data_IF_307320470068
#
_entry.id   IF_307320470068
#
_cell.length_a   1.000
_cell.length_b   1.000
_cell.length_c   1.000
_cell.angle_alpha   90.00
_cell.angle_beta   90.00
_cell.angle_gamma   90.00
#
_symmetry.space_group_name_H-M   'P 1'
#
loop_
_entity.id
_entity.type
_entity.pdbx_description
1 polymer ?
#
# COMPACT_ATOMS: atom_id res chain seq x y z
N UNK A 1 -14.24 7.68 -6.12
CA UNK A 1 -14.65 9.04 -5.45
C UNK A 1 -13.82 9.70 -4.44
N UNK A 2 -14.02 11.47 -4.64
CA UNK A 2 -13.50 12.12 -4.18
C UNK A 2 -13.90 12.23 -2.83
N UNK A 3 -13.10 11.69 -1.72
CA UNK A 3 -13.96 11.66 -0.01
C UNK A 3 -13.88 12.65 0.49
N UNK A 4 -12.64 13.75 0.19
CA UNK A 4 -12.46 15.01 0.54
C UNK A 4 -14.03 16.08 0.67
N UNK A 5 -13.92 15.79 -0.81
CA UNK A 5 -15.27 16.35 -1.61
C UNK A 5 -16.60 16.29 -0.26
N UNK A 6 -16.84 15.05 -0.41
CA UNK A 6 -17.59 13.90 0.29
C UNK A 6 -17.29 14.77 1.91
N UNK A 7 -16.84 15.04 2.54
CA UNK A 7 -16.67 15.71 3.58
C UNK A 7 -16.64 17.10 3.86
N UNK A 8 -16.34 17.91 2.40
CA UNK A 8 -16.93 19.38 2.50
C UNK A 8 -18.05 19.72 2.04
N UNK A 9 -19.19 18.75 0.90
CA UNK A 9 -20.39 18.91 0.89
C UNK A 9 -21.41 18.66 2.07
N UNK A 10 -20.75 17.28 3.22
CA UNK A 10 -21.44 17.05 4.57
C UNK A 10 -21.76 18.11 5.81
N UNK A 11 -19.91 19.09 5.63
CA UNK A 11 -20.12 19.80 5.77
C UNK A 11 -20.67 21.37 6.08
N UNK A 12 -20.94 21.56 4.51
CA UNK A 12 -21.66 22.20 3.72
C UNK A 12 -23.37 22.15 4.53
N UNK A 13 -23.34 20.94 4.20
CA UNK A 13 -25.21 20.40 4.80
C UNK A 13 -25.54 20.45 6.02
N UNK A 14 -24.88 20.63 6.77
CA UNK A 14 -24.63 20.74 8.75
C UNK A 14 -25.16 22.23 8.65
N UNK A 15 -23.54 22.81 8.31
CA UNK A 15 -23.62 24.17 8.46
C UNK A 15 -25.12 25.44 7.51
N UNK A 16 -25.55 24.71 6.61
CA UNK A 16 -26.88 25.00 6.24
C UNK A 16 -27.91 24.89 7.21
N UNK A 17 -27.99 23.49 7.64
CA UNK A 17 -29.27 23.49 8.25
C UNK A 17 -28.82 24.11 10.06
N UNK A 18 -27.48 24.96 10.36
CA UNK A 18 -27.16 25.51 11.38
C UNK A 18 -26.19 26.60 11.42
N UNK A 19 -26.07 27.71 10.96
CA UNK A 19 -24.93 28.75 10.76
C UNK A 19 -23.98 28.80 11.64
N UNK A 20 -24.44 28.07 12.85
CA UNK A 20 -23.61 28.09 14.38
C UNK A 20 -22.37 27.14 14.16
N UNK A 21 -22.99 25.89 13.42
CA UNK A 21 -22.33 25.07 13.15
C UNK A 21 -20.94 25.16 12.39
N UNK A 22 -19.63 24.69 13.25
CA UNK A 22 -18.58 25.63 13.04
C UNK A 22 -17.71 24.11 12.91
N UNK A 23 -16.49 24.56 11.96
CA UNK A 23 -15.70 23.16 11.88
C UNK A 23 -15.02 22.67 12.84
N UNK A 24 -14.76 23.37 14.09
CA UNK A 24 -14.24 22.71 15.92
C UNK A 24 -15.68 21.67 16.10
N UNK A 25 -17.22 22.14 15.48
CA UNK A 25 -18.02 20.97 16.33
C UNK A 25 -18.43 19.93 14.48
N UNK A 26 -17.95 19.91 13.33
CA UNK A 26 -17.54 19.01 12.50
C UNK A 26 -16.31 18.52 12.99
N UNK A 27 -15.30 18.43 13.37
CA UNK A 27 -14.66 17.64 13.59
C UNK A 27 -14.78 16.93 15.06
N UNK A 28 -15.18 17.47 16.13
CA UNK A 28 -15.64 16.70 17.15
C UNK A 28 -16.37 15.20 16.40
N UNK A 29 -18.06 16.13 15.71
CA UNK A 29 -18.87 14.83 15.47
C UNK A 29 -17.63 13.24 14.40
N UNK A 30 -16.98 13.90 13.76
CA UNK A 30 -16.08 13.64 13.60
C UNK A 30 -14.61 12.56 13.98
N UNK A 31 -15.21 12.78 15.55
CA UNK A 31 -13.77 12.33 16.42
C UNK A 31 -12.60 12.58 16.02
N UNK A 32 -12.30 13.71 15.68
CA UNK A 32 -10.74 14.54 15.18
C UNK A 32 -10.78 15.73 15.91
N UNK A 33 -9.51 16.07 15.54
CA UNK A 33 -8.87 17.65 16.28
C UNK A 33 -8.89 18.49 14.93
N UNK A 34 -9.85 19.62 14.99
CA UNK A 34 -9.75 20.52 14.23
C UNK A 34 -9.10 21.25 12.98
N UNK A 35 -7.39 21.28 13.86
CA UNK A 35 -6.50 21.57 13.26
C UNK A 35 -6.12 20.23 12.33
N UNK A 36 -6.45 18.95 12.13
CA UNK A 36 -6.44 18.14 11.48
C UNK A 36 -7.21 17.48 10.16
N UNK A 37 -8.70 18.39 10.48
CA UNK A 37 -9.52 18.51 9.81
C UNK A 37 -9.41 19.51 8.95
N UNK A 38 -8.72 20.23 9.49
CA UNK A 38 -8.43 21.67 8.71
C UNK A 38 -7.39 21.35 7.65
N UNK A 39 -6.53 20.81 8.11
CA UNK A 39 -5.18 20.19 7.14
C UNK A 39 -5.67 19.27 6.06
N UNK A 40 -6.26 18.31 5.95
CA UNK A 40 -7.16 17.84 5.39
C UNK A 40 -7.91 18.33 4.66
N UNK A 41 -8.82 19.16 4.46
CA UNK A 41 -10.10 19.92 3.52
C UNK A 41 -9.28 20.98 2.84
N UNK A 42 -7.70 21.55 3.29
CA UNK A 42 -7.10 22.26 2.61
C UNK A 42 -6.23 21.67 1.39
N UNK A 43 -5.53 20.00 1.44
CA UNK A 43 -4.87 19.69 0.94
C UNK A 43 -3.33 19.55 1.31
N UNK A 44 -3.34 19.92 2.79
CA UNK A 44 -2.18 19.93 3.18
C UNK A 44 -1.93 18.90 4.08
N UNK A 45 -2.83 17.86 4.61
CA UNK A 45 -2.64 16.57 5.01
C UNK A 45 -3.13 15.60 4.38
N UNK A 46 -2.67 14.70 3.99
CA UNK A 46 -3.18 13.28 2.92
C UNK A 46 -4.37 12.97 3.66
N UNK A 47 -5.45 11.89 2.69
CA UNK A 47 -6.10 11.13 4.27
C UNK A 47 -6.31 9.58 3.79
N UNK A 48 -5.68 9.32 4.98
CA UNK A 48 -5.74 7.89 4.64
C UNK A 48 -6.90 7.28 4.51
N UNK A 49 -6.66 5.67 4.40
CA UNK A 49 -7.95 4.71 4.21
C UNK A 49 -8.26 5.12 5.37
N UNK A 50 -7.66 4.96 6.55
CA UNK A 50 -8.22 4.28 7.89
C UNK A 50 -8.90 5.89 8.33
N UNK A 51 -8.15 7.03 8.09
CA UNK A 51 -8.96 7.97 8.18
C UNK A 51 -10.14 7.92 7.17
N UNK A 52 -10.56 7.51 6.02
CA UNK A 52 -11.80 7.35 5.33
C UNK A 52 -12.72 6.41 6.21
N UNK A 53 -12.16 5.36 7.02
CA UNK A 53 -12.85 4.30 7.58
C UNK A 53 -13.76 4.88 8.35
N UNK A 54 -12.76 5.72 9.31
CA UNK A 54 -13.20 6.45 10.99
C UNK A 54 -14.42 7.11 10.47
N UNK A 55 -14.33 8.26 9.66
CA UNK A 55 -14.90 9.53 8.71
C UNK A 55 -16.19 8.78 8.65
N UNK A 56 -16.15 7.33 7.60
CA UNK A 56 -17.20 7.19 6.89
C UNK A 56 -18.54 6.98 7.79
N UNK A 57 -17.84 5.92 9.22
CA UNK A 57 -18.83 5.50 9.94
C UNK A 57 -19.10 6.48 10.52
N UNK A 58 -18.62 7.76 10.87
CA UNK A 58 -19.19 8.90 11.30
C UNK A 58 -20.21 9.67 10.77
N UNK A 59 -19.67 9.33 10.06
CA UNK A 59 -20.48 10.06 8.77
C UNK A 59 -22.22 9.16 8.50
N UNK A 60 -22.57 7.43 8.77
CA UNK A 60 -23.17 6.90 8.78
C UNK A 60 -23.05 6.76 7.32
N UNK A 61 -22.33 6.76 6.76
CA UNK A 61 -22.07 6.16 4.98
C UNK A 61 -22.47 4.68 5.05
N UNK A 62 -22.77 4.01 4.26
CA UNK A 62 -23.21 2.67 3.85
C UNK A 62 -21.76 2.20 3.60
N UNK A 63 -21.61 0.63 4.11
CA UNK A 63 -19.74 -0.06 4.54
C UNK A 63 -19.56 -0.34 2.93
N UNK A 64 -20.46 -0.23 1.60
CA UNK A 64 -19.84 -0.60 0.32
C UNK A 64 -18.92 0.82 -0.25
N UNK A 65 -19.92 2.22 0.44
CA UNK A 65 -19.59 3.47 -0.11
C UNK A 65 -17.98 3.44 0.51
N UNK A 66 -17.51 3.44 2.13
CA UNK A 66 -16.50 3.50 2.40
C UNK A 66 -15.70 2.33 2.22
N UNK A 67 -15.60 1.36 1.38
CA UNK A 67 -14.77 0.35 0.77
C UNK A 67 -14.48 1.07 -0.26
N UNK A 68 -14.99 1.45 -1.51
CA UNK A 68 -14.95 2.48 -2.72
C UNK A 68 -14.28 3.57 -2.27
N UNK A 69 -14.48 4.22 -1.46
CA UNK A 69 -14.01 5.60 -0.92
C UNK A 69 -12.27 5.08 -0.52
N UNK A 70 -11.95 3.85 0.08
CA UNK A 70 -10.45 3.35 0.53
C UNK A 70 -10.07 3.12 -0.80
N UNK A 71 -10.56 2.27 -1.45
CA UNK A 71 -10.00 2.00 -2.61
C UNK A 71 -9.57 3.44 -3.81
N UNK A 72 -10.28 4.05 -3.58
CA UNK A 72 -10.09 5.34 -4.73
C UNK A 72 -8.78 5.83 -3.65
N UNK A 73 -8.70 6.55 -2.29
CA UNK A 73 -7.55 6.66 -1.87
C UNK A 73 -6.26 6.52 -2.44
N UNK A 74 -6.57 4.60 -1.94
CA UNK A 74 -5.33 3.83 -2.23
C UNK A 74 -4.78 4.51 -3.45
N UNK A 75 -5.30 4.35 -4.86
CA UNK A 75 -5.37 4.80 -5.93
C UNK A 75 -4.99 5.80 -5.90
N UNK A 76 -5.15 7.03 -5.62
CA UNK A 76 -4.37 8.52 -5.37
C UNK A 76 -3.00 8.31 -5.06
N UNK A 77 -2.79 7.52 -4.06
CA UNK A 77 -1.20 7.05 -3.88
C UNK A 77 -0.80 6.81 -4.73
N UNK A 78 -1.20 5.69 -5.39
CA UNK A 78 -0.82 4.85 -6.58
C UNK A 78 -0.48 5.77 -7.75
N UNK A 79 -1.48 6.79 -8.26
CA UNK A 79 -1.10 7.66 -9.25
C UNK A 79 -0.16 8.58 -9.15
N UNK A 80 -0.11 8.98 -7.15
CA UNK A 80 1.24 10.33 -7.21
C UNK A 80 2.10 9.31 -7.54
N UNK A 81 2.32 8.00 -6.96
CA UNK A 81 3.65 7.52 -7.31
C UNK A 81 4.01 6.99 -8.61
N UNK A 82 3.26 6.67 -9.82
CA UNK A 82 2.87 6.85 -11.39
C UNK A 82 3.64 8.24 -11.88
N UNK A 83 3.82 9.01 -11.55
CA UNK A 83 4.08 10.79 -11.30
C UNK A 83 5.30 10.59 -11.52
N UNK A 84 6.14 9.90 -10.73
CA UNK A 84 7.58 10.17 -10.31
C UNK A 84 8.54 9.14 -11.37
N UNK A 85 9.90 9.64 -11.31
CA UNK A 85 10.53 9.51 -12.24
C UNK A 85 11.24 8.18 -12.00
N UNK A 86 10.93 7.24 -10.81
CA UNK A 86 11.79 5.78 -10.29
C UNK A 86 10.46 5.10 -10.34
N UNK A 87 9.03 5.44 -10.94
CA UNK A 87 7.95 4.33 -11.16
C UNK A 87 8.31 3.43 -11.35
N UNK A 88 8.22 2.12 -10.50
CA UNK A 88 8.30 0.73 -11.33
C UNK A 88 6.74 0.28 -11.30
N UNK A 89 6.37 0.10 -12.47
CA UNK A 89 4.99 -1.01 -12.39
C UNK A 89 4.93 -2.37 -12.34
N UNK A 90 4.85 -2.27 -10.76
CA UNK A 90 4.72 -3.77 -10.18
C UNK A 90 4.61 -3.86 -8.96
N UNK A 91 3.70 -4.19 -8.95
CA UNK A 91 2.69 -4.20 -7.23
C UNK A 91 3.04 -4.39 -6.13
N UNK A 92 4.12 -5.26 -6.11
CA UNK A 92 4.81 -5.56 -4.88
C UNK A 92 5.87 -3.89 -4.69
N UNK A 93 6.70 -3.86 -5.80
CA UNK A 93 7.26 -2.60 -5.77
C UNK A 93 6.78 -1.22 -4.51
N UNK A 94 5.22 -1.02 -4.95
CA UNK A 94 4.19 -0.20 -5.33
C UNK A 94 3.90 -0.61 -3.64
N UNK A 95 3.13 -1.71 -3.50
CA UNK A 95 3.00 -2.02 -1.88
C UNK A 95 4.17 -1.64 -1.07
N UNK A 96 5.40 -1.57 -1.08
CA UNK A 96 6.54 -1.57 0.07
C UNK A 96 6.97 0.41 -0.43
N UNK A 97 6.66 0.99 -1.28
CA UNK A 97 6.62 2.29 -1.63
C UNK A 97 5.48 2.64 -0.86
N UNK A 98 4.51 2.70 -1.41
CA UNK A 98 3.68 3.16 -0.07
C UNK A 98 3.06 3.12 1.19
N UNK A 99 3.23 1.66 1.25
CA UNK A 99 2.92 1.28 3.12
C UNK A 99 1.57 0.80 2.97
N UNK A 100 0.81 0.81 1.69
CA UNK A 100 -0.62 0.11 1.19
C UNK A 100 -0.24 -1.40 0.91
N UNK A 101 -1.17 -2.55 1.53
CA UNK A 101 -1.30 -3.98 1.71
C UNK A 101 -1.39 -4.58 0.47
N UNK A 102 -0.53 -5.11 -0.23
CA UNK A 102 -0.47 -5.53 -1.68
C UNK A 102 -1.47 -5.96 -2.26
N UNK A 103 -2.80 -6.33 -1.96
CA UNK A 103 -4.26 -6.96 -2.29
C UNK A 103 -4.78 -5.30 -2.45
N UNK A 104 -4.66 -4.95 -1.17
CA UNK A 104 -5.62 -3.31 -1.72
C UNK A 104 -4.55 -2.17 -2.99
N UNK A 105 -3.59 -2.35 -2.95
CA UNK A 105 -2.40 -2.10 -4.14
C UNK A 105 -3.36 -2.69 -5.77
N UNK A 106 -3.82 -4.03 -5.26
CA UNK A 106 -4.06 -4.58 -6.83
C UNK A 106 -5.38 -4.16 -6.94
N UNK A 107 -6.50 -3.47 -5.40
CA UNK A 107 -7.98 -3.32 -5.82
C UNK A 107 -7.63 -1.87 -6.41
N UNK A 108 -7.26 -1.09 -6.19
CA UNK A 108 -6.43 0.15 -6.56
C UNK A 108 -5.78 0.17 -8.26
N UNK A 109 -5.50 -0.43 -8.59
CA UNK A 109 -4.84 -0.67 -10.02
C UNK A 109 -6.16 -1.51 -10.60
N UNK A 110 -6.94 -2.32 -10.52
CA UNK A 110 -7.86 -2.58 -11.34
C UNK A 110 -9.15 -1.33 -11.40
N UNK A 111 -8.69 -0.55 -10.15
CA UNK A 111 -10.18 0.22 -9.76
C UNK A 111 -9.65 1.35 -10.55
N UNK A 112 -8.08 2.15 -11.16
CA UNK A 112 -7.70 3.24 -11.91
C UNK A 112 -7.64 2.73 -13.34
N UNK A 113 -7.72 1.69 -13.68
CA UNK A 113 -7.50 0.77 -14.84
C UNK A 113 -9.62 1.05 -15.54
N UNK A 114 -10.21 0.49 -14.74
CA UNK A 114 -11.59 0.74 -15.21
C UNK A 114 -11.81 1.99 -14.97
N UNK A 115 -11.86 2.95 -13.91
CA UNK A 115 -11.79 4.14 -14.69
C UNK A 115 -11.09 4.97 -15.81
N UNK A 116 -10.08 4.45 -16.19
CA UNK A 116 -9.21 4.55 -17.31
C UNK A 116 -8.21 6.27 -16.97
N UNK A 117 -8.27 5.95 -15.79
CA UNK A 117 -7.41 7.19 -15.06
C UNK A 117 -5.62 6.74 -15.11
N UNK A 118 -5.56 5.34 -15.70
CA UNK A 118 -4.08 4.74 -15.79
C UNK A 118 -4.38 3.92 -16.82
N UNK A 119 -3.49 4.17 -17.43
CA UNK A 119 -2.93 3.17 -19.19
C UNK A 119 -2.16 2.35 -19.23
N UNK A 120 -2.12 1.01 -19.01
CA UNK A 120 -1.09 0.16 -19.15
C UNK A 120 -0.38 -0.12 -20.63
N UNK A 121 0.08 1.41 -21.00
CA UNK A 121 1.37 1.45 -22.35
C UNK A 121 1.93 -0.38 -22.67
N UNK A 122 2.44 -0.53 -21.85
CA UNK A 122 3.11 -1.91 -21.92
C UNK A 122 3.24 -2.40 -20.34
N UNK A 123 3.93 -3.74 -20.11
CA UNK A 123 3.82 -4.29 -19.26
C UNK A 123 5.00 -3.72 -18.19
N UNK A 124 6.02 -2.97 -18.55
CA UNK A 124 7.08 -1.89 -18.06
C UNK A 124 7.03 -0.40 -18.48
N UNK A 125 5.81 0.27 -18.95
CA UNK A 125 5.31 1.62 -18.82
C UNK A 125 4.02 1.88 -18.54
N UNK A 126 3.57 2.13 -17.36
CA UNK A 126 2.11 2.60 -17.09
C UNK A 126 2.27 3.88 -16.83
N UNK A 127 0.96 5.01 -17.22
CA UNK A 127 0.81 5.84 -17.71
C UNK A 127 -0.28 6.82 -16.98
N UNK A 128 -0.35 7.65 -15.88
CA UNK A 128 -1.66 8.37 -15.74
C UNK A 128 -2.07 9.17 -16.86
N UNK A 129 -2.99 8.93 -16.69
CA UNK A 129 -4.34 9.97 -17.70
C UNK A 129 -4.91 11.15 -17.00
N UNK A 130 -3.41 11.95 -16.95
CA UNK A 130 -3.88 13.64 -16.62
C UNK A 130 -5.08 13.95 -17.27
N UNK A 131 -6.35 14.79 -16.83
CA UNK A 131 -7.12 15.13 -18.03
C UNK A 131 -6.50 16.86 -18.17
N UNK A 132 -6.77 16.96 -19.64
CA UNK A 132 -5.51 18.28 -20.08
C UNK A 132 -4.24 18.59 -20.20
N UNK A 133 -3.42 17.34 -20.22
CA UNK A 133 -2.60 16.99 -20.39
C UNK A 133 -2.31 15.73 -21.81
N UNK A 134 -1.95 16.18 -22.68
CA UNK A 134 -1.57 15.57 -23.94
C UNK A 134 -0.52 14.58 -23.66
N UNK A 135 -1.10 13.59 -23.51
CA UNK A 135 0.13 12.02 -23.25
C UNK A 135 1.22 12.66 -24.44
N UNK A 136 2.17 12.75 -23.51
CA UNK A 136 3.81 13.00 -24.06
C UNK A 136 4.16 11.71 -24.42
N UNK A 137 3.91 11.14 -25.63
CA UNK A 137 3.96 9.52 -26.30
C UNK A 137 4.95 9.27 -26.38
N UNK A 138 6.05 10.01 -25.92
CA UNK A 138 7.48 9.64 -25.65
C UNK A 138 7.84 8.41 -24.43
N UNK A 139 7.88 7.20 -24.63
CA UNK A 139 8.08 6.52 -23.78
C UNK A 139 9.94 6.97 -23.06
N UNK A 140 9.68 7.00 -21.31
CA UNK A 140 10.64 7.20 -20.98
C UNK A 140 12.02 6.68 -21.29
N UNK A 141 12.88 7.13 -21.51
CA UNK A 141 14.32 6.43 -21.49
C UNK A 141 14.51 5.42 -20.75
N UNK A 142 14.78 3.80 -21.22
CA UNK A 142 15.11 3.06 -20.30
C UNK A 142 15.02 3.31 -18.55
N UNK A 143 14.26 3.08 -17.64
CA UNK A 143 14.38 3.23 -16.50
C UNK A 143 15.59 2.83 -16.05
N UNK A 144 16.18 3.90 -15.27
CA UNK A 144 17.52 3.21 -15.05
C UNK A 144 17.79 2.37 -13.85
N UNK A 145 16.70 1.41 -13.39
CA UNK A 145 16.86 -0.01 -12.12
C UNK A 145 16.64 -1.27 -13.44
N UNK A 146 16.74 -0.70 -14.56
CA UNK A 146 16.51 -1.91 -15.60
C UNK A 146 18.40 -1.42 -16.02
N UNK A 147 19.03 -1.15 -15.71
CA UNK A 147 20.25 -1.04 -16.56
C UNK A 147 21.13 -1.93 -15.18
N UNK A 148 20.81 -3.15 -15.24
CA UNK A 148 21.67 -4.10 -14.71
C UNK A 148 23.05 -4.29 -15.53
N UNK A 149 24.29 -3.82 -14.95
CA UNK A 149 25.14 -3.82 -15.92
C UNK A 149 25.11 -5.82 -16.02
N UNK A 150 25.07 -5.86 -16.94
CA UNK A 150 25.33 -7.49 -17.47
C UNK A 150 26.12 -8.05 -17.46
N UNK A 151 26.52 -8.66 -16.05
CA UNK A 151 27.61 -9.31 -15.83
C UNK A 151 28.13 -10.14 -17.24
N UNK A 152 29.04 -9.70 -17.49
CA UNK A 152 29.64 -10.47 -18.81
C UNK A 152 29.70 -11.95 -18.10
N UNK A 153 29.71 -13.36 -18.61
CA UNK A 153 29.78 -15.27 -18.54
C UNK A 153 31.28 -14.30 -18.33
N UNK A 154 32.21 -13.97 -17.06
CA UNK A 154 33.46 -14.28 -16.57
C UNK A 154 34.32 -15.40 -17.77
N UNK A 155 34.59 -15.02 -18.59
CA UNK A 155 35.83 -16.04 -19.32
C UNK A 155 36.67 -15.62 -18.73
N UNK A 156 37.32 -16.94 -18.21
CA UNK A 156 38.75 -17.12 -17.94
C UNK A 156 39.54 -16.27 -16.65
N UNK A 157 40.40 -17.19 -15.72
CA UNK A 157 41.90 -17.18 -15.76
C UNK A 157 42.03 -16.53 -14.31
N UNK A 158 41.68 -17.37 -12.69
CA UNK A 158 42.83 -17.68 -12.12
C UNK A 158 43.15 -19.33 -11.88
N UNK A 159 45.03 -19.05 -12.04
CA UNK A 159 45.71 -20.61 -12.37
C UNK A 159 46.06 -20.55 -11.45
N UNK A 160 45.56 -21.47 -10.15
CA UNK A 160 46.64 -21.85 -9.02
C UNK A 160 45.61 -21.63 -7.59
N UNK A 161 44.97 -22.78 -7.10
CA UNK A 161 44.98 -23.15 -5.47
C UNK A 161 44.75 -24.67 -5.40
N UNK A 162 45.39 -25.53 -3.99
CA UNK A 162 45.33 -26.98 -4.06
C UNK A 162 44.07 -27.54 -3.92
N UNK A 163 43.72 -28.75 -4.26
CA UNK A 163 42.92 -29.30 -4.00
C UNK A 163 42.94 -29.62 -2.23
N UNK A 164 41.72 -29.04 -1.41
CA UNK A 164 41.32 -29.46 -0.22
C UNK A 164 39.89 -30.76 -0.15
N UNK A 165 40.69 -32.24 0.45
CA UNK A 165 39.64 -33.24 0.44
C UNK A 165 38.65 -32.70 1.42
N UNK A 166 37.76 -33.09 0.99
CA UNK A 166 36.30 -33.16 1.79
C UNK A 166 36.18 -34.45 2.39
N UNK A 167 36.47 -34.38 3.53
CA UNK A 167 36.34 -36.11 4.32
C UNK A 167 34.86 -36.04 5.02
N UNK A 168 33.68 -36.74 4.02
CA UNK A 168 32.87 -36.82 4.92
C UNK A 168 32.62 -37.20 6.70
N UNK A 169 31.57 -36.14 7.14
CA UNK A 169 31.62 -36.53 8.44
C UNK A 169 30.03 -36.52 8.41
N UNK A 170 29.27 -37.90 8.23
CA UNK A 170 27.72 -38.17 8.58
C UNK A 170 27.22 -37.46 9.85
N UNK A 171 26.39 -37.41 10.40
CA UNK A 171 25.73 -36.84 11.39
C UNK A 171 24.68 -38.26 11.68
N UNK A 172 24.62 -38.94 12.67
CA UNK A 172 25.00 -39.67 13.40
C UNK A 172 22.81 -39.79 13.53
N UNK A 173 21.85 -40.90 13.81
CA UNK A 173 20.76 -40.59 14.33
C UNK A 173 20.54 -40.26 16.46
N UNK A 174 19.43 -39.69 16.54
CA UNK A 174 19.44 -39.93 18.10
C UNK A 174 18.34 -41.11 18.01
N UNK A 175 19.03 -41.68 19.13
CA UNK A 175 18.27 -42.90 19.58
C UNK A 175 17.31 -42.80 20.28
N UNK A 176 15.87 -43.67 20.72
CA UNK A 176 15.01 -43.55 21.27
C UNK A 176 15.04 -43.89 22.29
N UNK A 177 14.42 -43.85 23.84
CA UNK A 177 14.11 -44.16 25.20
C UNK A 177 12.71 -43.85 25.65
N UNK A 178 12.38 -44.78 25.93
CA UNK A 178 10.92 -44.94 27.11
C UNK A 178 10.49 -46.34 27.00
N UNK A 179 10.29 -46.86 27.81
CA UNK A 179 9.45 -46.17 28.96
C UNK A 179 9.76 -47.17 30.65
N UNK A 180 8.73 -46.24 31.72
CA UNK A 180 8.12 -46.69 32.75
C UNK A 180 8.28 -46.23 34.08
N UNK A 181 7.65 -46.37 35.15
CA UNK A 181 6.31 -46.70 35.77
C UNK A 181 5.96 -46.07 37.01
N UNK A 182 4.77 -46.10 36.66
CA UNK A 182 4.01 -46.07 38.37
C UNK A 182 4.24 -44.49 39.29
N UNK A 183 3.08 -43.98 40.57
CA UNK A 183 2.79 -44.30 40.67
C UNK A 183 1.93 -43.10 42.07
N UNK A 184 0.90 -43.14 42.65
CA UNK A 184 0.31 -42.66 43.83
C UNK A 184 0.03 -41.22 44.36
N UNK A 185 -0.96 -40.36 44.22
CA UNK A 185 -1.95 -40.12 45.32
C UNK A 185 -1.28 -39.29 46.17
N UNK A 186 -1.88 -38.00 46.72
CA UNK A 186 -3.07 -37.78 47.43
C UNK A 186 -4.54 -36.86 47.29
N UNK A 187 -5.61 -37.40 47.51
CA UNK A 187 -6.32 -36.05 48.14
C UNK A 187 -6.78 -35.60 49.27
N UNK A 188 -7.74 -34.83 49.63
CA UNK A 188 -8.43 -34.05 51.11
C UNK A 188 -7.74 -33.29 51.61
N UNK A 189 -8.81 -32.39 52.49
CA UNK A 189 -9.79 -32.58 52.73
C UNK A 189 -11.09 -31.51 52.03
#
# INVERSE_FOLDING_TARGET
>A
MDFRRRLKDEFGRRRGANPRYSLRAFARDLDTDHSTLSQILRHRRNLSPRMVQLFGRRLRLRPDVIVEACVAQDAEAVLRLAGLRSFRPDSRWIATRTGIPLDAVNAALHWLLHKRELVMASAIWWVPRIPGRLLLTNPPPQPAWKSTPRLAPSAARIRGLPRASWSQTRPGPPVHDQPGTSAAAQNTP
#
